data_IF_904326573028
#
_entry.id   IF_904326573028
#
_cell.length_a   1.000
_cell.length_b   1.000
_cell.length_c   1.000
_cell.angle_alpha   90.00
_cell.angle_beta   90.00
_cell.angle_gamma   90.00
#
_symmetry.space_group_name_H-M   'P 1'
#
loop_
_entity.id
_entity.type
_entity.pdbx_description
1 polymer ?
#
# COMPACT_ATOMS: atom_id res chain seq x y z
N UNK A 1 -34.41 12.35 24.45
CA UNK A 1 -33.03 12.74 25.23
C UNK A 1 -31.87 12.86 24.52
N UNK A 2 -30.99 13.48 23.94
CA UNK A 2 -29.91 13.12 23.27
C UNK A 2 -28.72 12.59 24.85
N UNK A 3 -28.02 11.36 24.21
CA UNK A 3 -27.55 10.53 25.39
C UNK A 3 -25.69 11.86 25.17
N UNK A 4 -25.57 11.65 26.52
CA UNK A 4 -24.02 12.25 26.60
C UNK A 4 -22.93 11.45 26.05
N UNK A 5 -22.15 11.40 24.71
CA UNK A 5 -21.01 10.54 24.82
C UNK A 5 -20.15 11.45 25.41
N UNK A 6 -19.09 10.13 26.34
CA UNK A 6 -18.36 10.52 27.17
C UNK A 6 -17.21 10.66 25.92
N UNK A 7 -15.97 11.43 26.32
CA UNK A 7 -14.57 12.04 25.63
C UNK A 7 -13.98 11.11 25.51
N UNK A 8 -13.91 11.10 23.81
CA UNK A 8 -12.75 9.94 23.54
C UNK A 8 -11.97 9.96 24.20
N UNK A 9 -11.08 9.09 24.57
CA UNK A 9 -9.71 8.74 25.14
C UNK A 9 -9.21 8.78 23.78
N UNK A 10 -8.71 9.35 22.87
CA UNK A 10 -7.36 9.27 21.91
C UNK A 10 -5.99 9.74 22.80
N UNK A 11 -5.63 8.89 23.45
CA UNK A 11 -4.38 8.71 24.04
C UNK A 11 -3.33 7.72 23.46
N UNK A 12 -1.84 7.68 23.26
CA UNK A 12 -0.74 7.42 22.57
C UNK A 12 -0.81 5.87 23.29
N UNK A 13 -1.68 4.60 22.74
CA UNK A 13 -1.11 3.25 23.25
C UNK A 13 0.52 2.82 23.18
N UNK A 14 1.22 3.45 22.40
CA UNK A 14 2.35 3.30 22.65
C UNK A 14 3.23 3.89 23.63
N UNK A 15 3.72 2.68 24.52
CA UNK A 15 4.54 2.92 25.67
C UNK A 15 6.29 2.75 25.03
N UNK A 16 6.79 3.77 25.31
CA UNK A 16 8.25 3.79 24.89
C UNK A 16 9.16 2.11 25.18
N UNK A 17 8.79 1.15 24.57
CA UNK A 17 9.57 -0.10 24.45
C UNK A 17 11.10 -0.31 24.99
N UNK A 18 11.54 -1.47 25.46
CA UNK A 18 12.84 -1.34 26.18
C UNK A 18 14.02 -0.74 24.64
N UNK A 19 15.05 -0.61 25.71
CA UNK A 19 16.34 -0.22 24.47
C UNK A 19 16.78 -1.80 23.63
N UNK A 20 16.47 -2.71 24.18
CA UNK A 20 16.91 -3.68 23.84
C UNK A 20 16.41 -4.13 22.65
N UNK A 21 14.71 -4.34 22.36
CA UNK A 21 14.09 -4.52 21.88
C UNK A 21 13.97 -4.03 20.79
N UNK A 22 14.29 -2.23 20.45
CA UNK A 22 14.49 -1.00 19.73
C UNK A 22 15.65 -1.93 18.69
N UNK A 23 16.32 -2.28 19.62
CA UNK A 23 17.95 -2.35 19.00
C UNK A 23 17.29 -3.86 17.61
N UNK A 24 16.86 -4.66 18.59
CA UNK A 24 16.84 -6.08 17.92
C UNK A 24 15.54 -5.74 16.80
N UNK A 25 14.67 -5.25 16.66
CA UNK A 25 14.16 -4.68 15.52
C UNK A 25 14.61 -3.77 14.31
N UNK A 26 16.15 -3.32 15.20
CA UNK A 26 16.75 -2.44 14.12
C UNK A 26 17.67 -3.41 12.88
N UNK A 27 18.14 -4.35 13.77
CA UNK A 27 19.03 -5.66 13.63
C UNK A 27 18.01 -6.20 12.66
N UNK A 28 19.09 -7.53 11.84
CA UNK A 28 18.82 -8.52 11.15
C UNK A 28 18.40 -8.33 9.54
N UNK A 29 17.71 -7.02 9.69
CA UNK A 29 17.17 -6.36 8.07
C UNK A 29 18.46 -6.32 7.12
N UNK A 30 18.31 -7.41 5.83
CA UNK A 30 19.42 -6.30 5.18
C UNK A 30 19.51 -5.27 4.58
N UNK A 31 20.50 -4.48 4.70
CA UNK A 31 20.42 -3.06 3.72
C UNK A 31 19.86 -2.89 2.93
N UNK A 32 18.65 -2.19 2.74
CA UNK A 32 17.80 -1.63 1.68
C UNK A 32 18.56 -0.78 0.71
N UNK A 33 18.65 -0.92 -0.50
CA UNK A 33 19.36 0.06 -1.51
C UNK A 33 18.58 1.36 -1.63
N UNK A 34 19.32 2.17 -1.35
CA UNK A 34 18.33 3.31 -1.52
C UNK A 34 18.12 3.68 -3.16
N UNK A 35 16.97 3.24 -3.50
CA UNK A 35 16.53 3.49 -4.59
C UNK A 35 16.48 2.96 -5.95
N UNK A 36 16.67 1.36 -5.92
CA UNK A 36 16.85 0.27 -7.11
C UNK A 36 15.50 0.45 -7.40
N UNK A 37 15.22 1.24 -8.84
CA UNK A 37 14.13 1.10 -9.15
C UNK A 37 13.73 -0.56 -10.27
N UNK A 38 13.20 -1.42 -9.59
CA UNK A 38 12.18 -2.45 -10.04
C UNK A 38 12.35 -2.34 -11.84
N UNK A 39 13.04 -3.28 -12.48
CA UNK A 39 12.54 -3.41 -14.18
C UNK A 39 11.66 -2.91 -14.90
N UNK A 40 10.62 -2.94 -14.09
CA UNK A 40 9.63 -2.74 -14.61
C UNK A 40 9.26 -1.27 -14.50
N UNK A 41 9.77 -0.47 -13.61
CA UNK A 41 9.69 1.55 -13.78
C UNK A 41 10.11 1.81 -15.25
N UNK A 42 11.23 0.57 -16.03
CA UNK A 42 11.46 1.72 -17.71
C UNK A 42 10.35 1.08 -18.83
N UNK A 43 9.94 0.37 -18.44
CA UNK A 43 8.44 -0.01 -19.54
C UNK A 43 7.13 0.46 -19.26
N UNK A 44 6.80 0.71 -18.05
CA UNK A 44 5.61 1.23 -17.74
C UNK A 44 4.92 2.44 -18.55
N UNK A 45 5.87 3.94 -18.71
CA UNK A 45 6.06 4.66 -19.44
C UNK A 45 5.39 4.44 -20.83
N UNK A 46 5.79 3.57 -21.46
CA UNK A 46 5.38 2.98 -23.05
C UNK A 46 4.53 2.35 -22.74
N UNK A 47 3.95 1.62 -22.00
CA UNK A 47 2.60 0.92 -21.95
C UNK A 47 1.90 1.95 -21.93
N UNK A 48 1.57 3.01 -21.00
CA UNK A 48 1.15 3.91 -20.79
C UNK A 48 0.39 4.95 -21.95
N UNK A 49 1.58 5.50 -22.47
CA UNK A 49 1.29 5.85 -23.68
C UNK A 49 1.18 5.23 -24.76
N UNK A 50 1.14 4.18 -24.83
CA UNK A 50 0.80 3.03 -26.62
C UNK A 50 -1.65 2.86 -26.25
N UNK A 51 -1.23 2.95 -24.45
CA UNK A 51 -2.76 2.50 -24.42
C UNK A 51 -3.10 4.18 -24.24
N UNK A 52 -2.77 5.34 -24.00
CA UNK A 52 -3.84 6.55 -24.16
C UNK A 52 -3.82 6.73 -25.29
N UNK A 53 -3.08 6.40 -26.11
CA UNK A 53 -2.80 6.84 -28.15
C UNK A 53 -4.33 5.67 -28.56
N UNK A 54 -4.42 4.61 -27.44
CA UNK A 54 -5.97 3.94 -28.70
C UNK A 54 -7.08 4.40 -28.27
N UNK A 55 -6.95 5.41 -26.86
CA UNK A 55 -8.43 6.15 -26.73
C UNK A 55 -7.81 7.53 -26.15
N UNK A 56 -7.83 8.58 -26.88
CA UNK A 56 -7.65 9.71 -27.45
C UNK A 56 -8.68 10.52 -26.81
N UNK A 57 -8.18 11.45 -25.90
CA UNK A 57 -9.27 12.45 -24.92
C UNK A 57 -9.96 11.82 -23.91
N UNK A 58 -10.35 10.29 -23.91
CA UNK A 58 -10.67 9.67 -22.52
C UNK A 58 -9.89 9.17 -21.43
N UNK A 59 -10.33 9.36 -20.45
CA UNK A 59 -9.87 9.14 -18.90
C UNK A 59 -9.89 7.76 -19.18
N UNK A 60 -8.32 7.05 -18.66
CA UNK A 60 -8.69 5.73 -18.66
C UNK A 60 -8.34 5.63 -17.10
N UNK A 61 -9.10 4.55 -16.11
CA UNK A 61 -8.87 4.15 -14.53
C UNK A 61 -9.00 2.66 -14.64
N UNK A 62 -7.63 2.80 -13.57
CA UNK A 62 -6.44 1.32 -13.40
C UNK A 62 -6.64 1.09 -11.95
N UNK A 63 -8.12 0.64 -11.58
CA UNK A 63 -8.53 -0.10 -9.68
C UNK A 63 -7.16 -0.58 -8.97
N UNK A 64 -6.97 -0.06 -8.29
CA UNK A 64 -5.96 -0.43 -7.05
C UNK A 64 -5.61 -1.79 -7.31
N UNK A 65 -7.34 -2.71 -7.30
CA UNK A 65 -7.36 -4.07 -6.70
C UNK A 65 -8.47 -3.98 -5.31
N UNK A 66 -9.60 -4.49 -5.21
CA UNK A 66 -10.26 -4.34 -3.50
C UNK A 66 -9.56 -5.86 -2.99
N UNK A 67 -9.16 -5.29 -1.47
CA UNK A 67 -9.34 -6.42 -0.38
C UNK A 67 -10.89 -7.02 -0.36
N UNK A 68 -9.90 -8.33 -0.05
CA UNK A 68 -11.54 -9.64 0.03
C UNK A 68 -12.07 -9.39 1.74
N UNK A 69 -13.44 -9.37 1.67
CA UNK A 69 -13.72 -9.37 3.16
C UNK A 69 -13.07 -10.59 4.04
N UNK A 70 -12.75 -10.62 5.12
CA UNK A 70 -12.50 -11.50 5.73
C UNK A 70 -13.46 -13.10 6.08
N UNK A 71 -12.79 -13.96 5.53
CA UNK A 71 -14.17 -14.77 6.62
C UNK A 71 -13.44 -15.45 7.64
N UNK A 72 -14.34 -14.25 8.85
CA UNK A 72 -13.79 -14.30 10.36
C UNK A 72 -12.65 -13.26 10.35
N UNK A 73 -11.62 -13.05 11.33
CA UNK A 73 -11.11 -12.38 12.01
C UNK A 73 -9.98 -12.49 10.54
N UNK A 74 -9.29 -13.05 10.16
CA UNK A 74 -8.02 -13.08 9.19
C UNK A 74 -8.31 -12.09 7.56
N UNK A 75 -7.44 -10.89 7.57
CA UNK A 75 -7.54 -10.23 6.57
C UNK A 75 -7.07 -11.14 5.14
N UNK A 76 -7.36 -11.42 3.95
CA UNK A 76 -6.63 -12.02 2.85
C UNK A 76 -5.89 -10.93 3.07
N UNK A 77 -4.50 -11.27 2.08
CA UNK A 77 -3.95 -10.44 1.67
C UNK A 77 -4.28 -10.02 0.15
N UNK A 78 -4.23 -8.62 -0.44
CA UNK A 78 -4.60 -7.98 -1.31
C UNK A 78 -3.71 -8.60 -2.16
N UNK A 79 -3.85 -8.89 -3.42
CA UNK A 79 -3.39 -8.96 -4.87
C UNK A 79 -3.29 -7.72 -5.59
N UNK A 80 -2.89 -7.00 -6.06
CA UNK A 80 -3.37 -5.97 -7.11
C UNK A 80 -3.58 -6.43 -7.68
N UNK A 81 -4.25 -5.92 -8.92
CA UNK A 81 -5.00 -6.18 -10.11
C UNK A 81 -3.92 -5.99 -11.45
N UNK A 82 -4.35 -7.20 -12.23
CA UNK A 82 -2.97 -7.42 -13.06
C UNK A 82 -2.94 -6.27 -14.39
N UNK A 83 -4.14 -5.69 -14.24
CA UNK A 83 -4.12 -4.15 -15.21
C UNK A 83 -3.40 -3.22 -14.81
N UNK A 84 -3.72 -2.86 -13.11
CA UNK A 84 -3.02 -1.93 -12.23
C UNK A 84 -1.64 -2.28 -12.58
N UNK A 85 -0.80 -3.25 -12.22
CA UNK A 85 -0.09 -3.99 -12.41
C UNK A 85 1.04 -3.31 -13.61
N UNK A 86 0.36 -4.18 -14.35
CA UNK A 86 1.06 -3.49 -16.05
C UNK A 86 1.28 -2.40 -16.16
N UNK A 87 0.95 -1.32 -15.48
CA UNK A 87 0.54 0.10 -15.80
C UNK A 87 1.97 1.22 -14.84
N UNK A 88 1.70 -0.34 -13.82
CA UNK A 88 2.35 0.95 -12.49
C UNK A 88 3.51 0.32 -11.77
N UNK A 89 3.66 -1.19 -12.08
CA UNK A 89 4.82 -1.79 -11.36
C UNK A 89 5.53 -2.84 -12.25
#
# INVERSE_FOLDING_TARGET
MPSSRAPLTTGSHDRAGPVELTASMRAGWAPTPDDVPIAAHAVTPGRRARLSALFPGERLLAPAGAGQAPEGTASRCTRPQSSRSSLTE
#
